data_IF_096334576753
#
_entry.id   IF_096334576753
#
_cell.length_a   1.000
_cell.length_b   1.000
_cell.length_c   1.000
_cell.angle_alpha   90.00
_cell.angle_beta   90.00
_cell.angle_gamma   90.00
#
_symmetry.space_group_name_H-M   'P 1'
#
loop_
_entity.id
_entity.type
_entity.pdbx_description
1 polymer ?
#
# COMPACT_ATOMS: atom_id res chain seq x y z
N UNK A 1 -19.42 -12.35 3.64
CA UNK A 1 -18.76 -12.90 5.36
C UNK A 1 -18.10 -11.77 6.01
N UNK A 2 -19.22 -11.57 6.59
CA UNK A 2 -18.87 -10.15 7.76
C UNK A 2 -17.59 -10.88 8.97
N UNK A 3 -16.97 -10.10 9.13
CA UNK A 3 -15.52 -10.30 10.54
C UNK A 3 -15.74 -9.73 12.00
N UNK A 4 -16.29 -9.97 12.96
CA UNK A 4 -16.28 -9.11 13.58
C UNK A 4 -15.28 -8.67 14.79
N UNK A 5 -14.85 -7.57 15.96
CA UNK A 5 -13.88 -7.89 16.25
C UNK A 5 -13.08 -9.22 17.33
N UNK A 6 -14.20 -9.90 17.79
CA UNK A 6 -14.54 -11.72 18.18
C UNK A 6 -14.14 -12.23 17.30
N UNK A 7 -13.76 -12.56 15.98
CA UNK A 7 -12.97 -13.38 15.41
C UNK A 7 -11.92 -13.17 15.31
N UNK A 8 -10.59 -12.38 16.10
CA UNK A 8 -9.44 -12.29 16.09
C UNK A 8 -8.62 -13.24 16.60
N UNK A 9 -9.16 -14.21 17.94
CA UNK A 9 -8.76 -15.10 17.96
C UNK A 9 -9.45 -16.34 17.68
N UNK A 10 -10.41 -16.68 17.02
CA UNK A 10 -11.28 -17.56 16.62
C UNK A 10 -10.91 -18.01 15.30
N UNK A 11 -9.70 -17.50 14.22
CA UNK A 11 -8.88 -17.95 13.33
C UNK A 11 -8.32 -18.88 13.48
N UNK A 12 -8.31 -19.89 13.26
CA UNK A 12 -7.20 -20.61 13.91
C UNK A 12 -6.83 -20.91 12.13
N UNK A 13 -6.05 -20.48 11.97
CA UNK A 13 -5.29 -20.47 10.52
C UNK A 13 -5.12 -21.70 9.92
N UNK A 14 -6.13 -22.86 10.34
CA UNK A 14 -5.30 -24.36 9.71
C UNK A 14 -5.25 -24.16 8.02
N UNK A 15 -4.01 -24.29 7.69
CA UNK A 15 -3.19 -23.90 6.24
C UNK A 15 -3.86 -25.53 5.48
N UNK A 16 -4.89 -25.35 4.90
CA UNK A 16 -5.38 -26.96 4.10
C UNK A 16 -4.51 -26.35 2.40
N UNK A 17 -3.62 -27.26 2.34
CA UNK A 17 -2.86 -27.08 1.00
C UNK A 17 -3.90 -27.44 0.15
N UNK A 18 -3.99 -26.38 -1.32
CA UNK A 18 -4.57 -26.66 -2.31
C UNK A 18 -5.82 -25.32 -2.62
N UNK A 19 -5.97 -24.57 -0.71
CA UNK A 19 -6.93 -23.57 -0.83
C UNK A 19 -6.23 -22.08 -0.78
N UNK A 20 -7.14 -21.36 -1.61
CA UNK A 20 -6.88 -19.86 -1.46
C UNK A 20 -6.98 -19.37 0.12
N UNK A 21 -5.29 -18.60 0.90
CA UNK A 21 -5.51 -18.48 1.77
C UNK A 21 -5.44 -16.74 1.93
N UNK A 22 -6.48 -15.72 3.07
CA UNK A 22 -6.54 -14.38 3.29
C UNK A 22 -6.15 -13.92 4.55
N UNK A 23 -4.97 -13.19 4.61
CA UNK A 23 -4.46 -12.63 5.86
C UNK A 23 -5.76 -11.42 6.35
N UNK A 24 -6.31 -11.65 7.01
CA UNK A 24 -7.62 -10.58 7.46
C UNK A 24 -6.53 -9.19 8.23
N UNK A 25 -6.24 -8.54 8.35
CA UNK A 25 -5.51 -6.99 9.02
C UNK A 25 -6.85 -6.30 9.51
N UNK A 26 -7.25 -6.52 10.79
CA UNK A 26 -7.99 -4.97 11.77
C UNK A 26 -7.18 -4.22 12.11
N UNK A 27 -7.62 -3.07 11.72
CA UNK A 27 -6.95 -1.31 12.09
C UNK A 27 -7.80 -1.29 13.60
N UNK A 28 -7.09 -0.56 14.62
CA UNK A 28 -7.76 0.19 15.12
C UNK A 28 -8.62 1.70 15.30
N UNK A 29 -9.21 1.78 13.95
CA UNK A 29 -10.12 2.27 13.59
C UNK A 29 -11.39 1.98 13.14
N UNK A 30 -11.96 0.74 13.38
CA UNK A 30 -12.82 -0.40 13.33
C UNK A 30 -12.42 -1.11 11.59
N UNK A 31 -11.69 -0.02 10.99
CA UNK A 31 -12.04 -0.86 9.54
C UNK A 31 -10.91 -2.28 9.38
N UNK A 32 -11.38 -3.02 8.46
CA UNK A 32 -10.90 -4.23 7.98
C UNK A 32 -10.34 -4.35 6.77
N UNK A 33 -9.09 -5.10 6.42
CA UNK A 33 -8.24 -5.17 5.11
C UNK A 33 -8.05 -6.85 4.92
N UNK A 34 -8.76 -7.44 3.85
CA UNK A 34 -8.28 -8.27 3.52
C UNK A 34 -7.01 -8.42 2.53
N UNK A 35 -5.86 -8.89 2.93
CA UNK A 35 -4.69 -9.38 1.88
C UNK A 35 -5.06 -10.75 1.63
N UNK A 36 -4.93 -11.06 0.22
CA UNK A 36 -4.37 -11.95 -0.04
C UNK A 36 -3.19 -12.18 0.65
N UNK A 37 -2.87 -14.04 1.01
CA UNK A 37 -1.65 -14.05 1.20
C UNK A 37 -1.10 -14.59 -0.41
N UNK A 38 0.53 -14.03 -0.51
CA UNK A 38 0.55 -14.24 -1.84
C UNK A 38 0.91 -16.12 -1.92
N UNK A 39 0.39 -17.06 -2.53
CA UNK A 39 0.97 -18.00 -2.58
C UNK A 39 2.77 -18.17 -2.33
N UNK A 40 3.01 -18.39 -1.22
CA UNK A 40 4.72 -18.71 -0.85
C UNK A 40 4.95 -19.77 -2.09
N UNK A 41 5.08 -19.00 -3.53
CA UNK A 41 5.73 -20.08 -4.66
C UNK A 41 6.82 -21.17 -3.69
N UNK A 42 5.90 -22.71 -4.14
CA UNK A 42 6.72 -23.74 -4.09
C UNK A 42 7.58 -23.48 -4.94
N UNK A 43 9.27 -23.12 -4.67
CA UNK A 43 10.28 -23.04 -5.41
C UNK A 43 9.95 -24.79 -6.23
N UNK A 44 10.00 -24.87 -7.44
CA UNK A 44 10.02 -26.29 -7.89
C UNK A 44 8.84 -26.97 -8.31
N UNK A 45 7.76 -26.70 -9.04
CA UNK A 45 7.47 -27.43 -10.27
C UNK A 45 6.46 -27.34 -11.25
N UNK A 46 6.81 -27.11 -12.53
CA UNK A 46 5.85 -26.05 -13.09
C UNK A 46 4.36 -26.44 -13.15
N UNK A 47 3.72 -25.42 -13.12
CA UNK A 47 2.31 -25.11 -13.77
C UNK A 47 2.32 -24.29 -15.18
N UNK A 48 2.34 -24.14 -16.07
CA UNK A 48 1.92 -23.45 -17.41
C UNK A 48 0.48 -23.22 -17.23
N UNK A 49 -0.06 -22.43 -16.36
CA UNK A 49 -1.02 -21.61 -16.25
C UNK A 49 -1.09 -20.45 -16.39
N UNK A 50 -1.01 -19.21 -16.55
CA UNK A 50 -1.20 -17.82 -16.79
C UNK A 50 -2.04 -17.19 -16.20
N UNK A 51 -2.25 -17.47 -15.06
CA UNK A 51 -3.16 -16.90 -14.32
C UNK A 51 -2.56 -15.09 -13.96
N UNK A 52 -3.31 -14.25 -15.00
CA UNK A 52 -3.08 -12.92 -14.85
C UNK A 52 -4.27 -12.53 -13.77
N UNK A 53 -3.08 -12.48 -12.92
CA UNK A 53 -3.74 -11.56 -11.35
C UNK A 53 -3.43 -10.39 -11.52
N UNK A 54 -4.36 -9.43 -12.35
CA UNK A 54 -3.64 -7.92 -11.87
C UNK A 54 -3.82 -7.62 -10.60
N UNK A 55 -2.61 -7.94 -9.95
CA UNK A 55 -2.04 -7.42 -8.69
C UNK A 55 -1.89 -5.82 -9.12
N UNK A 56 -2.68 -5.26 -9.09
CA UNK A 56 -2.24 -3.73 -8.02
C UNK A 56 -1.37 -3.45 -7.74
N UNK A 57 0.02 -2.85 -7.96
CA UNK A 57 0.91 -2.70 -6.85
C UNK A 57 0.44 -1.61 -6.05
N UNK A 58 -0.58 -0.82 -5.91
CA UNK A 58 -1.27 0.13 -5.52
C UNK A 58 -0.99 -0.28 -3.73
N UNK A 59 0.25 0.52 -3.45
CA UNK A 59 0.95 0.74 -1.94
C UNK A 59 0.06 2.35 -1.53
N UNK A 60 0.07 1.63 -0.10
CA UNK A 60 -0.48 3.09 0.44
C UNK A 60 0.73 4.15 0.40
N UNK A 61 0.74 5.08 0.13
CA UNK A 61 1.58 6.30 0.14
C UNK A 61 1.67 7.19 1.73
N UNK A 62 2.09 7.06 2.43
CA UNK A 62 2.25 8.66 3.67
C UNK A 62 2.97 9.24 3.24
N UNK A 63 2.45 10.65 3.09
CA UNK A 63 3.42 11.93 2.60
C UNK A 63 3.51 12.68 3.77
N UNK A 64 4.68 12.89 4.36
CA UNK A 64 4.98 13.79 5.69
C UNK A 64 5.24 15.01 5.14
N UNK A 65 5.55 16.24 5.97
CA UNK A 65 6.47 17.30 5.50
C UNK A 65 7.50 17.33 5.58
N UNK A 66 8.83 18.02 5.51
CA UNK A 66 9.71 17.97 4.88
C UNK A 66 10.55 17.41 6.22
N UNK A 67 10.33 17.76 6.90
CA UNK A 67 11.33 16.99 8.12
C UNK A 67 10.66 15.90 8.58
N UNK A 68 9.67 14.98 8.21
CA UNK A 68 9.19 14.15 8.26
C UNK A 68 8.31 13.87 9.85
N UNK A 69 7.83 15.11 10.33
CA UNK A 69 7.36 14.63 11.47
C UNK A 69 5.83 15.30 11.56
N UNK A 70 5.52 15.59 10.51
CA UNK A 70 3.94 15.64 10.10
C UNK A 70 3.21 14.92 9.43
N UNK A 71 2.16 14.06 9.33
CA UNK A 71 1.82 13.58 8.38
C UNK A 71 0.50 14.72 7.42
N UNK A 72 0.93 15.16 6.47
CA UNK A 72 -0.11 15.80 5.56
C UNK A 72 -0.80 15.55 4.46
N UNK A 73 -0.53 14.02 4.01
CA UNK A 73 -1.58 13.40 3.17
C UNK A 73 -1.52 11.85 2.84
N UNK A 74 -2.00 11.71 2.53
CA UNK A 74 -1.79 9.64 2.20
C UNK A 74 -2.38 9.31 0.64
N UNK A 75 -2.01 8.63 0.06
CA UNK A 75 -2.92 8.52 -1.22
C UNK A 75 -2.01 6.69 -1.90
N UNK A 76 -2.29 6.54 -2.69
CA UNK A 76 -2.08 5.17 -3.75
C UNK A 76 -0.76 5.38 -4.39
N UNK A 77 0.46 4.80 -3.98
CA UNK A 77 1.82 4.87 -5.10
C UNK A 77 1.71 3.50 -5.96
N UNK A 78 1.57 3.93 -7.04
CA UNK A 78 1.28 2.99 -8.47
C UNK A 78 2.70 2.55 -8.23
N UNK A 79 2.97 1.15 -8.85
CA UNK A 79 4.16 1.00 -9.24
C UNK A 79 5.34 0.89 -8.31
N UNK A 80 5.09 1.48 -7.01
CA UNK A 80 6.33 1.41 -5.81
C UNK A 80 6.69 2.93 -5.33
N UNK A 81 7.99 3.19 -4.94
CA UNK A 81 8.89 3.77 -4.46
C UNK A 81 10.26 4.47 -5.15
N UNK A 82 10.66 4.17 -6.47
CA UNK A 82 11.56 4.24 -7.18
C UNK A 82 11.11 5.34 -8.27
N UNK A 83 11.61 6.62 -8.07
CA UNK A 83 11.92 8.29 -8.44
C UNK A 83 12.07 7.57 -10.10
N UNK A 84 10.76 8.60 -11.36
CA UNK A 84 9.77 8.93 -10.68
C UNK A 84 8.80 8.15 -10.56
N UNK A 85 8.04 8.75 -9.55
CA UNK A 85 6.71 7.56 -9.29
C UNK A 85 5.93 8.62 -9.04
N UNK A 86 4.26 8.09 -9.02
CA UNK A 86 3.06 8.74 -9.29
C UNK A 86 2.17 8.43 -8.08
N UNK A 87 1.78 9.29 -7.13
CA UNK A 87 0.87 9.10 -5.81
C UNK A 87 -0.68 9.61 -6.64
N UNK A 88 -1.45 8.73 -6.49
CA UNK A 88 -2.96 9.45 -6.85
C UNK A 88 -4.16 8.58 -5.50
N UNK A 89 -5.44 9.58 -5.49
CA UNK A 89 -6.04 9.57 -4.74
C UNK A 89 -5.44 10.20 -3.54
N UNK A 90 -4.70 11.40 -3.32
CA UNK A 90 -4.88 12.14 -1.93
C UNK A 90 -6.07 12.39 -1.14
N UNK A 91 -5.63 12.55 -0.12
CA UNK A 91 -6.64 12.68 1.00
C UNK A 91 -6.54 14.39 0.93
N UNK A 92 -5.28 14.80 1.36
CA UNK A 92 -5.17 16.63 1.16
C UNK A 92 -4.24 16.89 0.23
N UNK A 93 -4.55 16.89 -1.04
CA UNK A 93 -3.89 17.36 -1.78
C UNK A 93 -3.20 19.04 -1.62
N UNK A 94 -4.52 19.97 -1.20
CA UNK A 94 -4.26 21.07 -1.20
C UNK A 94 -2.80 21.30 -0.76
N UNK A 95 -2.15 20.52 0.70
CA UNK A 95 -1.14 20.65 1.51
C UNK A 95 0.05 20.41 0.85
N UNK A 96 0.35 19.51 -0.85
CA UNK A 96 0.89 18.97 -1.21
C UNK A 96 1.16 20.31 -2.19
N UNK A 97 2.67 20.74 -2.22
CA UNK A 97 3.01 22.02 -3.18
C UNK A 97 4.13 21.24 -4.55
N UNK A 98 4.22 21.99 -5.42
CA UNK A 98 4.74 21.55 -6.70
C UNK A 98 6.31 22.58 -6.14
N UNK A 99 7.41 21.66 -6.03
CA UNK A 99 8.92 22.13 -5.87
C UNK A 99 9.33 21.86 -4.71
N UNK A 100 8.58 21.20 -3.61
CA UNK A 100 8.54 20.97 -2.45
C UNK A 100 9.01 19.74 -2.17
N UNK A 101 9.99 19.90 -0.80
CA UNK A 101 10.16 18.35 -0.53
C UNK A 101 9.47 17.45 0.25
N UNK A 102 9.01 16.16 0.26
CA UNK A 102 8.62 15.38 1.39
C UNK A 102 9.09 14.33 1.53
N UNK A 103 8.57 14.04 2.71
CA UNK A 103 9.34 12.80 3.33
C UNK A 103 8.39 11.78 2.75
N UNK A 104 8.34 10.70 2.08
CA UNK A 104 7.32 10.21 1.31
C UNK A 104 7.80 8.06 2.11
N UNK A 105 6.86 7.44 2.05
CA UNK A 105 6.90 6.04 3.01
C UNK A 105 5.97 5.60 2.62
N UNK A 106 5.84 4.01 1.85
CA UNK A 106 5.30 3.02 2.48
C UNK A 106 4.53 2.90 4.29
N UNK A 107 2.93 2.47 4.24
CA UNK A 107 2.38 2.10 5.45
C UNK A 107 3.65 1.32 6.11
N UNK A 108 4.59 1.59 7.58
CA UNK A 108 5.34 1.13 8.36
C UNK A 108 6.99 1.18 7.67
N UNK A 109 6.84 1.64 6.25
CA UNK A 109 8.27 1.48 5.77
C UNK A 109 9.09 2.41 6.52
N UNK A 110 10.31 2.86 5.60
CA UNK A 110 11.60 4.08 5.61
C UNK A 110 11.02 4.97 5.16
N UNK A 111 11.27 6.52 5.71
CA UNK A 111 10.91 7.47 4.98
C UNK A 111 12.04 8.05 4.05
N UNK A 112 11.83 8.07 3.16
CA UNK A 112 12.93 8.96 1.98
C UNK A 112 12.12 10.29 1.48
N UNK A 113 13.05 11.05 1.36
CA UNK A 113 13.20 12.50 0.72
C UNK A 113 12.72 12.67 -0.90
N UNK A 114 11.69 13.04 -1.30
CA UNK A 114 10.98 13.23 -3.01
C UNK A 114 10.89 14.58 -2.88
N UNK A 115 11.34 15.13 -4.00
CA UNK A 115 10.48 16.40 -4.75
C UNK A 115 9.17 16.19 -5.65
N UNK A 116 8.34 16.71 -4.88
CA UNK A 116 7.26 16.93 -6.05
C UNK A 116 7.38 17.18 -6.90
N UNK A 117 7.53 17.06 -8.52
CA UNK A 117 7.96 17.63 -9.69
C UNK A 117 6.57 18.48 -10.21
N UNK A 118 5.64 17.15 -9.90
CA UNK A 118 4.03 17.41 -10.87
C UNK A 118 3.00 17.59 -10.00
N UNK A 119 2.09 18.23 -10.12
CA UNK A 119 0.42 18.17 -9.44
C UNK A 119 -0.77 18.29 -10.44
N UNK A 120 -1.52 17.12 -10.34
CA UNK A 120 -2.94 17.52 -11.17
C UNK A 120 -3.86 17.07 -10.19
N UNK A 121 -4.81 18.11 -9.72
CA UNK A 121 -5.91 17.11 -9.23
C UNK A 121 -5.31 16.71 -7.84
N UNK A 122 -5.72 15.87 -7.39
CA UNK A 122 -5.71 14.46 -6.63
C UNK A 122 -4.39 13.58 -6.65
N UNK A 123 -3.67 13.92 -7.90
CA UNK A 123 -2.33 13.33 -8.07
C UNK A 123 -1.25 14.04 -8.28
N UNK A 124 -0.33 13.47 -7.81
CA UNK A 124 1.46 14.27 -7.69
C UNK A 124 2.06 12.54 -7.83
N UNK A 125 3.36 13.75 -8.48
CA UNK A 125 4.70 13.04 -9.84
C UNK A 125 5.44 13.12 -8.57
N UNK A 126 6.78 12.63 -7.99
CA UNK A 126 7.53 12.35 -6.57
C UNK A 126 8.90 12.68 -7.69
N UNK A 127 9.63 13.18 -7.88
CA UNK A 127 11.11 13.27 -8.31
C UNK A 127 12.24 12.70 -7.46
N UNK A 128 13.31 12.94 -7.72
CA UNK A 128 14.61 12.73 -7.10
C UNK A 128 14.58 14.07 -6.20
#
# INVERSE_FOLDING_TARGET
MNFTSSSQEAAVCDFTPGYSSYTVIYQANGRWSVRGNTLQTFANKGVTEEYNINISSDHEALIYNEAGTALLSTGLANGGYTPPFIVTNLSHPGLININHEYQVAPAGGIRAGHMCVQKMGDSVVFGR
#
